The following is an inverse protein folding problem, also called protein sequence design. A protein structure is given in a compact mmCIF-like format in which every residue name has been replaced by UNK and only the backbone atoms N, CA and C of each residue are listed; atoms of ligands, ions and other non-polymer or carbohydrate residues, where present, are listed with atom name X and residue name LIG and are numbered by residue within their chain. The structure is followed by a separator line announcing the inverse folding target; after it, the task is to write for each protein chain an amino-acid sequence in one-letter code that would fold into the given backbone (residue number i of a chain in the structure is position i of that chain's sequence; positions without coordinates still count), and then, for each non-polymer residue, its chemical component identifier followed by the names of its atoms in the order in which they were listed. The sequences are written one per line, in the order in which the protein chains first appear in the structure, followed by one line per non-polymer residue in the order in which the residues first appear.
data_IF_292708043793
#
_entry.id   IF_292708043793
#
_cell.length_a   1.000
_cell.length_b   1.000
_cell.length_c   1.000
_cell.angle_alpha   90.00
_cell.angle_beta   90.00
_cell.angle_gamma   90.00
#
_symmetry.space_group_name_H-M   'P 1'
#
loop_
_entity.id
_entity.type
_entity.pdbx_description
1 polymer ?
#
# COMPACT_ATOMS: atom_id res chain seq x y z
N UNK A 1 -9.80 -46.94 3.10
CA UNK A 1 -8.97 -46.04 1.83
C UNK A 1 -8.95 -44.68 2.00
N UNK A 2 -8.62 -43.74 2.75
CA UNK A 2 -8.15 -42.73 2.71
C UNK A 2 -8.01 -42.37 0.83
N UNK A 3 -8.72 -41.95 0.23
CA UNK A 3 -8.44 -41.14 -1.12
C UNK A 3 -7.08 -40.21 -0.92
N UNK A 4 -6.29 -40.64 -2.04
CA UNK A 4 -5.37 -39.64 -1.65
C UNK A 4 -5.72 -38.50 -2.42
N UNK A 5 -4.82 -36.94 -1.31
CA UNK A 5 -5.38 -35.70 -1.68
C UNK A 5 -5.45 -35.17 -3.02
N UNK A 6 -6.58 -34.78 -3.51
CA UNK A 6 -6.21 -34.54 -4.76
C UNK A 6 -5.02 -33.11 -4.90
N UNK A 7 -3.91 -33.26 -5.38
CA UNK A 7 -2.66 -32.20 -5.56
C UNK A 7 -3.31 -30.99 -6.67
N UNK A 8 -3.69 -29.64 -6.39
CA UNK A 8 -3.87 -28.68 -6.57
C UNK A 8 -3.15 -27.72 -7.05
N UNK A 9 -2.91 -26.85 -8.41
CA UNK A 9 -2.23 -26.00 -8.84
C UNK A 9 -2.85 -24.17 -8.57
N UNK A 10 -2.41 -23.99 -7.44
CA UNK A 10 -2.17 -22.11 -7.08
C UNK A 10 -1.69 -21.31 -8.00
N UNK A 11 -2.50 -20.02 -8.71
CA UNK A 11 -1.97 -19.38 -9.21
C UNK A 11 -1.81 -18.00 -8.34
N UNK A 12 -0.58 -17.58 -8.42
CA UNK A 12 -0.37 -16.23 -7.46
C UNK A 12 -0.01 -15.05 -8.83
N UNK A 13 -1.33 -14.19 -8.49
CA UNK A 13 -1.21 -13.06 -9.58
C UNK A 13 -0.67 -11.93 -9.01
N UNK A 14 0.38 -11.68 -9.58
CA UNK A 14 0.77 -10.30 -9.08
C UNK A 14 2.33 -9.32 -9.83
N UNK A 15 2.31 -8.42 -10.48
CA UNK A 15 3.27 -7.69 -11.37
C UNK A 15 4.19 -7.38 -10.87
N UNK A 16 4.38 -7.40 -9.00
CA UNK A 16 5.44 -7.11 -8.41
C UNK A 16 6.13 -7.98 -7.84
N UNK A 17 7.70 -7.61 -7.72
CA UNK A 17 8.54 -8.69 -6.58
C UNK A 17 8.25 -8.45 -4.80
N UNK A 18 7.54 -8.99 -4.42
CA UNK A 18 7.35 -8.43 -2.93
C UNK A 18 7.72 -10.19 -2.23
N UNK A 19 8.37 -9.85 -1.25
CA UNK A 19 8.79 -11.14 -0.26
C UNK A 19 7.23 -11.64 0.02
N UNK A 20 6.14 -11.09 -0.07
CA UNK A 20 4.61 -11.97 0.21
C UNK A 20 4.31 -12.86 -0.66
N UNK A 21 4.27 -12.36 -1.97
CA UNK A 21 3.69 -13.31 -3.23
C UNK A 21 4.99 -14.59 -3.19
N UNK A 22 6.40 -14.45 -2.69
CA UNK A 22 7.01 -15.54 -2.80
C UNK A 22 6.53 -16.69 -1.46
N UNK A 23 6.56 -15.50 -0.75
CA UNK A 23 6.31 -16.82 0.92
C UNK A 23 4.76 -17.62 0.65
N UNK A 24 3.72 -16.81 -0.32
CA UNK A 24 2.48 -17.23 -0.58
C UNK A 24 2.98 -18.53 -1.28
N UNK A 25 3.43 -18.40 -2.21
CA UNK A 25 3.79 -19.66 -3.07
C UNK A 25 4.98 -20.22 -2.67
N UNK A 26 5.75 -20.29 -1.93
CA UNK A 26 6.16 -21.34 -1.20
C UNK A 26 5.58 -22.19 0.15
N UNK A 27 4.70 -21.56 0.70
CA UNK A 27 4.13 -21.83 1.42
C UNK A 27 2.63 -22.83 0.95
N UNK A 28 1.94 -22.80 -0.57
CA UNK A 28 1.18 -23.62 -1.26
C UNK A 28 2.21 -25.09 -1.41
N UNK A 29 3.78 -24.71 -1.97
CA UNK A 29 4.54 -25.94 -2.58
C UNK A 29 4.70 -26.39 -0.72
N UNK A 30 5.15 -26.21 -0.40
CA UNK A 30 5.56 -26.61 1.25
C UNK A 30 4.40 -27.12 1.83
N UNK A 31 3.26 -26.76 1.31
CA UNK A 31 1.62 -27.65 2.09
C UNK A 31 1.73 -28.83 0.97
N UNK A 32 2.15 -29.20 -0.07
CA UNK A 32 2.40 -30.29 -0.78
C UNK A 32 1.21 -30.18 -2.25
N UNK A 33 1.08 -28.86 -2.41
CA UNK A 33 0.42 -28.35 -4.05
C UNK A 33 1.32 -27.32 -4.62
N UNK A 34 1.02 -27.74 -6.00
CA UNK A 34 1.73 -26.76 -7.05
C UNK A 34 1.49 -25.16 -6.92
N UNK A 35 2.74 -24.20 -7.01
CA UNK A 35 2.45 -23.11 -6.89
C UNK A 35 3.01 -22.49 -8.28
N UNK A 36 2.13 -21.32 -8.80
CA UNK A 36 2.51 -21.36 -10.25
C UNK A 36 2.38 -19.34 -9.91
N UNK A 37 3.52 -19.02 -10.20
CA UNK A 37 3.86 -17.27 -10.15
C UNK A 37 2.61 -16.62 -11.90
N UNK A 38 2.00 -15.87 -11.38
CA UNK A 38 1.29 -15.42 -12.45
C UNK A 38 1.85 -14.16 -12.73
N UNK A 39 2.80 -13.66 -12.88
CA UNK A 39 3.72 -12.99 -13.37
C UNK A 39 3.54 -12.31 -14.90
N UNK A 40 4.23 -10.85 -14.83
CA UNK A 40 3.59 -10.22 -16.20
C UNK A 40 4.05 -10.94 -17.68
N UNK A 41 4.76 -11.50 -17.60
CA UNK A 41 5.87 -12.25 -18.76
C UNK A 41 5.21 -13.92 -19.04
N UNK A 42 4.58 -13.68 -17.94
CA UNK A 42 3.42 -15.87 -17.77
C UNK A 42 2.27 -15.64 -18.22
N UNK A 43 1.56 -14.67 -18.04
CA UNK A 43 -0.40 -14.78 -18.20
C UNK A 43 -0.50 -14.60 -19.79
N UNK A 44 -0.77 -15.42 -20.15
CA UNK A 44 -1.92 -15.28 -21.23
C UNK A 44 -3.39 -16.11 -21.11
N UNK A 45 -4.05 -15.55 -21.68
CA UNK A 45 -5.62 -15.74 -21.71
C UNK A 45 -5.96 -15.77 -23.27
N UNK A 46 -6.29 -17.13 -23.76
CA UNK A 46 -7.04 -17.19 -24.72
C UNK A 46 -8.83 -16.85 -24.68
N UNK A 47 -9.61 -16.41 -25.33
CA UNK A 47 -10.96 -16.23 -25.44
C UNK A 47 -11.58 -16.22 -26.80
N UNK A 48 -12.09 -17.26 -27.14
CA UNK A 48 -12.53 -17.82 -28.58
C UNK A 48 -13.78 -18.51 -28.38
N UNK A 49 -14.80 -19.03 -29.16
CA UNK A 49 -16.02 -19.72 -29.16
C UNK A 49 -15.76 -20.57 -28.76
N UNK A 50 -15.31 -21.29 -28.19
CA UNK A 50 -14.88 -22.52 -27.23
C UNK A 50 -14.80 -21.93 -25.60
N UNK A 51 -14.71 -21.06 -25.61
CA UNK A 51 -14.56 -20.50 -24.23
C UNK A 51 -13.35 -19.68 -23.34
N UNK A 52 -12.99 -19.59 -22.41
CA UNK A 52 -11.68 -19.11 -21.93
C UNK A 52 -10.89 -19.92 -21.46
N UNK A 53 -9.83 -19.92 -21.89
CA UNK A 53 -8.39 -21.06 -21.73
C UNK A 53 -7.13 -19.89 -20.95
N UNK A 54 -6.70 -20.25 -19.74
CA UNK A 54 -5.74 -19.25 -19.20
C UNK A 54 -4.71 -20.40 -19.21
N UNK A 55 -3.71 -19.53 -19.81
CA UNK A 55 -2.13 -19.86 -19.64
C UNK A 55 -1.40 -19.36 -19.00
N UNK A 56 -0.70 -20.16 -17.75
CA UNK A 56 -0.80 -20.81 -17.74
C UNK A 56 -2.00 -21.70 -17.26
N UNK A 57 -2.51 -22.67 -17.39
CA UNK A 57 -3.54 -22.92 -16.61
C UNK A 57 -3.63 -23.52 -15.02
N UNK A 58 -4.32 -22.74 -13.92
CA UNK A 58 -4.65 -23.17 -12.81
C UNK A 58 -5.73 -23.36 -12.30
N UNK A 59 -5.99 -24.34 -10.92
CA UNK A 59 -7.12 -24.61 -10.43
C UNK A 59 -7.81 -23.04 -9.24
N UNK A 60 -6.64 -22.44 -8.88
CA UNK A 60 -7.54 -21.60 -8.29
C UNK A 60 -6.29 -19.89 -8.36
N UNK A 61 -6.55 -18.80 -7.93
CA UNK A 61 -5.79 -17.76 -8.20
C UNK A 61 -5.71 -17.37 -6.69
N UNK A 62 -4.45 -16.67 -5.94
CA UNK A 62 -4.26 -15.89 -5.31
C UNK A 62 -3.97 -14.44 -5.90
N UNK A 63 -4.91 -13.46 -5.94
CA UNK A 63 -5.17 -12.50 -6.51
C UNK A 63 -3.89 -11.21 -5.33
N UNK A 64 -2.95 -10.88 -5.48
CA UNK A 64 -1.84 -10.06 -5.28
C UNK A 64 -1.60 -9.06 -6.19
N UNK A 65 -2.21 -8.63 -7.14
CA UNK A 65 -2.36 -7.25 -7.73
C UNK A 65 -2.27 -5.94 -6.63
N UNK A 66 -1.13 -5.60 -6.87
CA UNK A 66 -0.81 -4.06 -5.89
C UNK A 66 -1.43 -2.70 -6.68
N UNK A 67 -2.44 -3.08 -6.33
CA UNK A 67 -3.32 -1.64 -8.10
C UNK A 67 -3.08 -0.23 -7.67
N UNK A 68 -2.56 0.10 -5.77
CA UNK A 68 -2.49 1.72 -5.54
C UNK A 68 -1.21 1.50 -6.17
N UNK A 69 -0.32 0.98 -6.85
CA UNK A 69 1.44 0.72 -7.20
C UNK A 69 0.96 0.64 -8.79
N UNK A 70 0.19 0.13 -9.33
CA UNK A 70 -0.01 -0.06 -10.34
C UNK A 70 0.16 1.05 -11.13
N UNK A 71 0.92 0.75 -12.51
CA UNK A 71 0.34 2.08 -13.91
C UNK A 71 -0.95 2.15 -14.34
N UNK A 72 -1.17 0.80 -14.40
CA UNK A 72 -2.55 0.75 -15.24
C UNK A 72 -3.43 -0.05 -14.44
N UNK A 73 -3.98 0.20 -13.34
CA UNK A 73 -4.71 -0.21 -12.02
C UNK A 73 -6.09 -1.19 -12.84
N UNK A 74 -6.76 -0.25 -13.15
CA UNK A 74 -8.13 -1.11 -14.30
C UNK A 74 -7.82 -1.69 -15.00
N UNK A 75 -6.56 -2.07 -15.62
CA UNK A 75 -6.37 -3.53 -16.74
C UNK A 75 -5.77 -4.00 -15.71
N UNK A 76 -4.98 -4.29 -14.92
CA UNK A 76 -4.60 -5.31 -14.10
C UNK A 76 -5.62 -5.78 -13.70
N UNK A 77 -6.65 -5.04 -13.08
CA UNK A 77 -7.89 -5.50 -12.43
C UNK A 77 -8.78 -6.20 -13.87
N UNK A 78 -8.50 -5.95 -14.93
CA UNK A 78 -9.26 -6.81 -15.46
C UNK A 78 -8.95 -7.74 -15.77
N UNK A 79 -7.41 -8.34 -15.82
CA UNK A 79 -6.54 -9.57 -15.96
C UNK A 79 -7.26 -10.58 -14.71
N UNK A 80 -7.16 -9.87 -13.67
CA UNK A 80 -7.93 -10.74 -12.45
C UNK A 80 -9.46 -10.91 -12.92
N UNK A 81 -10.16 -9.77 -13.29
CA UNK A 81 -11.39 -10.43 -13.60
C UNK A 81 -11.56 -11.37 -14.65
N UNK A 82 -11.26 -11.66 -15.61
CA UNK A 82 -10.76 -12.95 -16.81
C UNK A 82 -10.49 -14.13 -15.49
N UNK A 83 -9.74 -13.93 -14.87
CA UNK A 83 -9.52 -15.66 -14.36
C UNK A 83 -10.22 -15.99 -13.17
N UNK A 84 -11.28 -14.66 -12.38
CA UNK A 84 -12.35 -14.67 -11.85
C UNK A 84 -13.78 -14.94 -12.79
N UNK A 85 -13.85 -14.90 -13.89
CA UNK A 85 -14.81 -15.75 -15.09
C UNK A 85 -14.69 -16.91 -15.43
N UNK A 86 -13.88 -17.50 -15.33
CA UNK A 86 -13.49 -19.30 -15.22
C UNK A 86 -12.94 -19.82 -13.83
N UNK A 87 -12.18 -19.00 -12.94
CA UNK A 87 -11.74 -19.85 -11.85
C UNK A 87 -12.18 -18.95 -10.47
N UNK A 88 -12.37 -19.74 -9.11
CA UNK A 88 -12.15 -18.85 -7.89
C UNK A 88 -11.08 -18.25 -7.81
N UNK A 89 -11.11 -16.56 -7.23
CA UNK A 89 -10.01 -16.16 -6.84
C UNK A 89 -9.95 -15.59 -5.71
N UNK A 90 -9.04 -15.23 -4.85
CA UNK A 90 -8.81 -14.60 -3.38
C UNK A 90 -7.74 -13.60 -3.64
N UNK A 91 -8.07 -12.01 -3.21
CA UNK A 91 -9.33 -11.80 -3.21
C UNK A 91 -10.45 -11.59 -5.56
N UNK A 92 -11.78 -11.86 -4.28
CA UNK A 92 -12.37 -11.54 -5.67
C UNK A 92 -11.89 -9.79 -6.88
N UNK A 93 -11.65 -9.54 -7.83
CA UNK A 93 -11.42 -8.12 -8.26
C UNK A 93 -12.89 -7.24 -7.54
N UNK A 94 -13.98 -7.42 -7.79
CA UNK A 94 -15.02 -6.74 -7.13
C UNK A 94 -14.53 -6.10 -6.07
N UNK A 95 -14.55 -7.04 -4.95
CA UNK A 95 -14.11 -6.60 -3.85
C UNK A 95 -12.78 -5.73 -3.73
N UNK A 96 -11.51 -6.40 -4.21
CA UNK A 96 -10.41 -5.41 -4.22
C UNK A 96 -10.73 -4.16 -4.58
N UNK A 97 -11.85 -3.83 -5.80
CA UNK A 97 -11.94 -2.65 -6.55
C UNK A 97 -12.43 -1.52 -5.41
N UNK A 98 -13.53 -1.86 -4.33
CA UNK A 98 -14.10 -1.78 -3.65
C UNK A 98 -13.16 -0.99 -2.57
N UNK A 99 -12.23 -1.58 -2.03
CA UNK A 99 -11.70 -2.10 -0.56
C UNK A 99 -10.09 -0.89 -0.95
N UNK A 100 -9.59 -0.85 -2.59
CA UNK A 100 -8.48 0.18 -2.49
C UNK A 100 -9.26 1.41 -2.53
N UNK A 101 -10.37 2.11 -2.59
CA UNK A 101 -10.53 3.49 -2.24
C UNK A 101 -11.33 3.64 -0.87
N UNK A 102 -10.49 4.36 0.19
CA UNK A 102 -10.87 5.20 1.02
C UNK A 102 -12.18 4.99 1.40
N UNK A 103 -12.77 5.92 0.88
CA UNK A 103 -14.07 6.71 1.24
C UNK A 103 -14.88 5.52 0.93
N UNK A 104 -14.92 4.90 -0.14
CA UNK A 104 -15.71 3.92 -0.48
C UNK A 104 -16.44 2.65 0.43
N UNK A 105 -15.03 2.11 1.09
CA UNK A 105 -14.53 1.33 2.12
C UNK A 105 -15.33 2.03 3.29
N UNK A 106 -15.27 3.35 3.64
CA UNK A 106 -16.09 3.73 5.10
C UNK A 106 -17.36 4.02 4.72
N UNK A 107 -17.81 4.24 3.53
CA UNK A 107 -19.17 4.02 3.59
C UNK A 107 -20.12 2.94 3.04
N UNK A 108 -19.20 1.82 3.11
CA UNK A 108 -20.13 0.63 2.45
C UNK A 108 -19.62 -0.52 4.41
N UNK A 109 -18.79 0.26 4.80
CA UNK A 109 -18.38 -0.22 6.61
C UNK A 109 -19.47 0.61 7.45
N UNK A 110 -19.51 1.70 7.39
CA UNK A 110 -20.92 2.44 7.69
C UNK A 110 -21.91 1.96 7.84
N UNK A 111 -22.85 1.90 6.31
CA UNK A 111 -23.68 1.28 5.87
C UNK A 111 -24.33 -0.08 6.97
N UNK A 112 -23.06 -1.12 6.84
CA UNK A 112 -23.14 -2.12 7.93
C UNK A 112 -23.34 -2.04 9.26
N UNK A 113 -22.77 -0.92 9.78
CA UNK A 113 -23.08 -0.54 11.20
C UNK A 113 -21.66 -0.92 11.81
N UNK A 114 -20.28 -0.86 11.24
CA UNK A 114 -19.15 -1.24 11.22
C UNK A 114 -18.42 0.10 11.63
N UNK A 115 -18.17 0.40 12.93
CA UNK A 115 -17.78 1.98 13.14
C UNK A 115 -16.56 2.22 12.03
N UNK A 116 -16.45 3.83 11.99
CA UNK A 116 -15.99 4.36 10.97
C UNK A 116 -15.55 5.42 11.71
N UNK A 117 -14.35 6.33 11.67
CA UNK A 117 -13.86 7.82 11.67
C UNK A 117 -15.38 9.00 10.76
N UNK A 118 -15.78 9.96 11.26
CA UNK A 118 -16.44 10.67 10.71
C UNK A 118 -15.87 11.03 9.42
N UNK A 119 -16.33 10.73 8.15
CA UNK A 119 -15.23 11.24 7.03
C UNK A 119 -16.62 11.84 5.84
N UNK A 120 -16.16 12.87 5.46
CA UNK A 120 -16.55 13.82 4.57
C UNK A 120 -15.77 13.68 3.29
N UNK A 121 -16.51 13.57 1.75
CA UNK A 121 -16.08 13.91 0.79
C UNK A 121 -17.32 14.25 -0.66
N UNK A 122 -16.13 15.63 -0.66
CA UNK A 122 -17.27 15.97 -1.74
C UNK A 122 -16.18 16.54 -2.98
N UNK A 123 -16.91 16.55 -4.36
CA UNK A 123 -16.37 16.58 -5.74
C UNK A 123 -15.77 18.14 -6.13
N UNK A 124 -16.19 18.48 -5.13
CA UNK A 124 -15.89 20.13 -5.36
C UNK A 124 -15.55 21.11 -4.43
N UNK A 125 -13.97 21.94 -4.57
CA UNK A 125 -13.42 22.67 -2.97
C UNK A 125 -14.32 23.16 -2.04
N UNK A 126 -15.25 23.98 -2.96
CA UNK A 126 -15.99 25.10 -2.08
C UNK A 126 -16.98 24.32 -1.29
N UNK A 127 -17.53 22.77 -1.69
CA UNK A 127 -18.54 22.05 -0.84
C UNK A 127 -17.55 21.21 0.10
N UNK A 128 -16.69 20.87 0.04
CA UNK A 128 -15.37 20.40 0.85
C UNK A 128 -14.92 20.96 2.27
N UNK A 129 -14.90 22.33 2.13
CA UNK A 129 -14.47 23.33 2.51
C UNK A 129 -15.73 24.04 3.73
N UNK A 130 -16.97 24.18 2.90
CA UNK A 130 -18.00 24.27 3.82
C UNK A 130 -18.32 23.49 4.41
N UNK A 131 -18.06 22.02 4.34
CA UNK A 131 -18.48 21.00 5.21
C UNK A 131 -17.29 20.76 6.36
N UNK A 132 -16.21 20.95 6.10
CA UNK A 132 -15.24 21.18 7.41
C UNK A 132 -15.53 21.64 8.51
N UNK A 133 -16.34 22.79 8.76
CA UNK A 133 -16.39 23.85 9.79
C UNK A 133 -17.43 22.42 10.76
N UNK A 134 -17.99 21.63 10.63
CA UNK A 134 -18.51 20.41 11.33
C UNK A 134 -17.66 19.07 11.52
N UNK A 135 -16.43 19.21 11.57
CA UNK A 135 -15.41 19.02 11.85
C UNK A 135 -14.68 19.18 13.12
N UNK A 136 -13.85 18.72 13.93
CA UNK A 136 -12.86 19.36 14.60
C UNK A 136 -11.88 19.27 14.29
N UNK A 137 -11.12 20.54 15.12
CA UNK A 137 -9.81 20.44 14.10
C UNK A 137 -8.09 20.53 15.20
N UNK A 138 -7.48 19.66 14.81
CA UNK A 138 -6.92 19.82 13.47
C UNK A 138 -7.97 18.28 12.67
N UNK A 139 -7.75 18.40 11.13
CA UNK A 139 -9.14 17.29 10.39
C UNK A 139 -7.69 16.40 9.72
N UNK A 140 -8.20 15.11 9.39
CA UNK A 140 -7.45 14.28 8.50
C UNK A 140 -7.60 14.25 7.01
N UNK A 141 -6.60 14.83 6.09
CA UNK A 141 -6.95 15.10 4.56
C UNK A 141 -6.17 13.82 4.25
N UNK A 142 -6.94 13.07 3.38
CA UNK A 142 -6.32 11.94 2.66
C UNK A 142 -7.13 12.12 0.99
N UNK A 143 -6.29 11.20 0.32
CA UNK A 143 -6.54 11.01 -1.26
C UNK A 143 -7.39 9.47 -1.31
N UNK A 144 -8.14 9.46 -2.22
CA UNK A 144 -8.88 8.40 -2.23
C UNK A 144 -8.59 6.95 -2.16
N UNK A 145 -7.00 7.17 -3.23
CA UNK A 145 -6.57 5.56 -2.96
C UNK A 145 -5.22 6.26 -2.83
N UNK A 146 -4.44 5.37 -2.24
CA UNK A 146 -2.77 5.56 -1.92
C UNK A 146 -2.67 4.21 -0.95
N UNK A 147 -1.07 4.45 -0.59
CA UNK A 147 -0.39 3.33 0.28
C UNK A 147 0.70 3.72 0.71
N UNK A 148 1.22 3.37 2.06
CA UNK A 148 2.33 3.33 2.80
C UNK A 148 2.24 4.84 3.68
N UNK A 149 1.01 5.52 3.84
CA UNK A 149 0.95 7.05 4.32
C UNK A 149 1.16 8.07 3.65
N UNK A 150 1.45 7.67 2.26
CA UNK A 150 1.48 8.77 1.39
C UNK A 150 0.01 9.25 0.84
N UNK A 151 -0.16 10.81 0.44
CA UNK A 151 -1.06 11.03 0.54
C UNK A 151 -2.70 11.36 1.38
N UNK A 152 -1.99 11.19 3.06
CA UNK A 152 -2.34 11.50 3.75
C UNK A 152 -1.89 13.03 4.96
N UNK A 153 -2.50 13.92 5.15
CA UNK A 153 -2.12 15.06 6.08
C UNK A 153 -2.82 15.31 7.03
N UNK A 154 -2.29 15.96 8.05
CA UNK A 154 -3.57 16.61 9.29
C UNK A 154 -3.38 18.07 8.74
N UNK A 155 -5.02 18.41 8.94
CA UNK A 155 -4.56 20.15 8.22
C UNK A 155 -5.46 20.84 9.21
N UNK A 156 -5.21 21.96 9.72
CA UNK A 156 -6.59 23.07 10.54
C UNK A 156 -7.18 23.60 9.48
N UNK A 157 -8.38 24.07 9.72
CA UNK A 157 -9.43 24.92 9.39
C UNK A 157 -9.05 26.21 8.82
N UNK A 158 -7.89 26.95 9.16
CA UNK A 158 -6.80 27.87 8.35
C UNK A 158 -6.77 27.69 7.01
N UNK A 159 -6.48 26.85 6.63
CA UNK A 159 -5.77 26.13 5.43
C UNK A 159 -7.06 25.63 4.40
N UNK A 160 -7.62 26.43 3.52
CA UNK A 160 -8.17 25.72 2.58
C UNK A 160 -7.81 24.66 2.03
N UNK A 161 -8.35 23.35 1.72
CA UNK A 161 -7.98 22.33 0.99
C UNK A 161 -8.74 21.76 -0.56
N UNK A 162 -8.06 20.57 -1.85
CA UNK A 162 -9.13 20.70 -2.79
C UNK A 162 -9.71 19.65 -2.45
N UNK A 163 -10.82 19.50 -3.25
CA UNK A 163 -11.41 17.98 -3.87
C UNK A 163 -10.50 17.11 -4.72
N UNK A 164 -9.66 17.50 -4.79
CA UNK A 164 -8.49 16.60 -5.65
C UNK A 164 -6.81 16.45 -5.25
N UNK A 165 -6.55 15.76 -5.19
CA UNK A 165 -4.48 15.58 -5.13
C UNK A 165 -4.18 14.95 -6.16
N UNK A 166 -3.61 15.59 -7.12
CA UNK A 166 -2.89 14.54 -8.21
C UNK A 166 -3.59 13.91 -9.20
N UNK A 167 -4.89 14.93 -9.79
CA UNK A 167 -5.81 14.08 -10.50
C UNK A 167 -6.30 12.68 -9.89
N UNK A 168 -6.42 12.56 -8.29
CA UNK A 168 -7.02 11.97 -7.31
C UNK A 168 -8.42 12.69 -6.58
N UNK A 169 -9.01 11.95 -6.26
CA UNK A 169 -10.62 12.25 -5.69
C UNK A 169 -9.60 12.42 -3.92
N UNK A 170 -10.20 13.69 -2.82
CA UNK A 170 -9.49 13.73 -2.20
C UNK A 170 -10.86 14.13 -0.54
N UNK A 171 -10.37 13.98 0.32
CA UNK A 171 -11.29 13.87 1.57
C UNK A 171 -11.18 14.19 2.56
N UNK A 172 -12.19 14.63 3.80
CA UNK A 172 -11.70 14.94 4.83
C UNK A 172 -12.48 13.70 5.71
N UNK A 173 -11.74 13.78 7.10
CA UNK A 173 -11.77 12.74 8.34
C UNK A 173 -11.62 13.06 9.02
N UNK A 174 -12.58 12.84 10.35
CA UNK A 174 -12.09 12.97 11.91
C UNK A 174 -10.79 12.66 12.45
N UNK A 175 -9.97 13.34 12.81
CA UNK A 175 -8.55 13.00 13.90
C UNK A 175 -8.91 12.09 14.87
N UNK A 176 -8.84 11.10 15.30
CA UNK A 176 -8.56 10.57 15.99
C UNK A 176 -7.22 10.80 17.25
N UNK A 177 -7.61 11.20 18.35
CA UNK A 177 -6.58 11.50 18.89
C UNK A 177 -6.50 10.69 20.00
N UNK A 178 -5.42 9.61 20.01
CA UNK A 178 -4.71 8.74 20.93
C UNK A 178 -3.66 9.15 22.14
N UNK A 179 -3.78 10.85 22.53
CA UNK A 179 -2.40 11.39 23.03
C UNK A 179 -1.15 11.27 22.82
N UNK A 180 -0.26 10.87 23.11
CA UNK A 180 1.41 11.53 22.90
C UNK A 180 1.84 10.09 22.40
N UNK A 181 1.31 9.47 22.73
CA UNK A 181 2.01 7.85 21.60
C UNK A 181 1.16 7.35 20.89
N UNK A 182 1.26 8.06 19.60
CA UNK A 182 0.11 7.89 18.19
C UNK A 182 0.58 6.23 18.20
N UNK A 183 -0.37 5.16 17.63
CA UNK A 183 -0.49 3.77 17.74
C UNK A 183 -2.12 3.80 16.65
N UNK A 184 -1.50 2.44 15.94
CA UNK A 184 -2.65 1.74 15.42
C UNK A 184 -2.77 0.59 15.86
N UNK A 185 -3.87 -0.05 15.33
CA UNK A 185 -3.75 -1.75 15.46
C UNK A 185 -4.15 -2.44 14.41
N UNK A 186 -3.25 -2.86 13.70
CA UNK A 186 -2.77 -3.74 12.09
C UNK A 186 -3.58 -5.19 12.89
N UNK A 187 -4.56 -5.62 12.53
CA UNK A 187 -5.54 -7.33 12.50
C UNK A 187 -5.22 -7.86 10.78
N UNK A 188 -4.35 -9.20 10.90
CA UNK A 188 -4.25 -9.47 9.51
C UNK A 188 -5.65 -10.84 9.93
N UNK A 189 -6.65 -10.83 9.30
CA UNK A 189 -7.54 -11.86 8.44
C UNK A 189 -7.56 -12.47 7.49
N UNK A 190 -7.70 -13.87 7.33
CA UNK A 190 -7.86 -14.75 6.61
C UNK A 190 -8.91 -16.01 6.82
N UNK A 191 -10.07 -15.57 5.83
CA UNK A 191 -10.90 -16.95 5.82
C UNK A 191 -11.79 -16.64 7.19
N UNK A 192 -11.98 -15.58 7.87
CA UNK A 192 -13.07 -15.11 9.29
C UNK A 192 -12.34 -15.69 10.45
N UNK A 193 -11.26 -15.77 10.57
CA UNK A 193 -9.87 -15.98 11.11
C UNK A 193 -8.77 -15.01 11.31
N UNK A 194 -8.69 -14.38 12.88
CA UNK A 194 -7.98 -13.72 13.08
C UNK A 194 -6.19 -14.35 12.60
N UNK A 195 -5.08 -14.01 12.00
CA UNK A 195 -3.89 -14.93 12.23
C UNK A 195 -3.05 -14.39 13.28
N UNK A 196 -3.07 -13.23 13.50
CA UNK A 196 -2.06 -12.55 14.10
C UNK A 196 -2.52 -10.89 14.15
N UNK A 197 -2.16 -10.34 15.24
CA UNK A 197 -2.51 -8.77 15.12
C UNK A 197 -1.14 -7.90 15.96
N UNK A 198 -0.55 -6.78 15.31
CA UNK A 198 0.32 -5.99 16.24
C UNK A 198 -0.10 -4.39 16.49
N UNK A 199 0.59 -4.17 17.09
CA UNK A 199 0.42 -2.36 17.26
C UNK A 199 1.19 -1.40 16.80
N UNK A 200 1.43 -0.93 16.16
CA UNK A 200 2.38 -0.19 15.12
C UNK A 200 2.47 1.42 16.30
N UNK A 201 3.42 1.53 15.96
CA UNK A 201 3.48 3.41 16.69
C UNK A 201 4.31 3.84 15.80
N UNK A 202 4.02 5.23 15.36
CA UNK A 202 4.56 6.77 14.62
C UNK A 202 6.11 6.07 15.31
N UNK A 203 7.00 6.89 14.27
CA UNK A 203 7.80 7.25 14.92
C UNK A 203 7.78 8.73 15.98
N UNK A 204 8.78 9.01 16.66
CA UNK A 204 8.73 10.23 17.38
C UNK A 204 8.51 11.23 16.23
N UNK A 205 7.75 12.26 16.99
CA UNK A 205 7.58 13.09 15.79
C UNK A 205 6.74 13.53 14.63
N UNK A 206 6.05 12.05 14.05
CA UNK A 206 5.20 11.97 13.43
C UNK A 206 3.50 11.25 14.15
N UNK A 207 2.70 11.57 13.18
CA UNK A 207 1.36 10.77 13.41
C UNK A 207 1.03 9.13 12.93
N UNK A 208 2.15 8.86 11.87
CA UNK A 208 1.43 8.55 11.26
C UNK A 208 2.61 6.76 11.42
N UNK A 209 1.40 5.66 11.67
CA UNK A 209 2.08 4.56 12.24
C UNK A 209 2.56 3.64 11.26
N UNK A 210 2.95 3.78 9.90
CA UNK A 210 3.44 3.17 9.43
C UNK A 210 4.50 2.36 8.96
N UNK A 211 5.21 1.20 9.41
CA UNK A 211 6.28 0.63 9.45
C UNK A 211 7.00 0.85 8.04
N UNK A 212 6.04 1.36 6.75
CA UNK A 212 7.20 1.92 5.82
C UNK A 212 7.83 2.93 6.18
N UNK A 213 7.43 3.92 7.12
CA UNK A 213 8.30 5.14 7.89
C UNK A 213 8.82 4.89 9.18
N UNK A 214 9.46 3.98 9.14
CA UNK A 214 10.05 3.35 10.52
C UNK A 214 9.29 2.92 11.53
N UNK A 215 8.41 3.32 11.71
CA UNK A 215 7.55 2.57 12.78
C UNK A 215 7.78 1.43 13.47
N UNK A 216 7.75 1.14 14.73
CA UNK A 216 7.60 0.46 15.65
C UNK A 216 6.76 -0.60 15.76
N UNK A 217 6.98 -1.94 15.95
CA UNK A 217 5.81 -2.84 15.72
C UNK A 217 6.20 -4.12 17.16
N UNK A 218 4.99 -4.17 17.67
CA UNK A 218 4.80 -4.90 19.07
C UNK A 218 3.68 -6.31 18.91
N UNK A 219 3.67 -6.82 19.11
CA UNK A 219 2.88 -8.72 19.15
C UNK A 219 1.69 -7.83 20.04
N UNK A 220 0.45 -7.50 19.21
CA UNK A 220 -0.57 -7.89 20.32
C UNK A 220 -2.05 -8.82 20.22
N UNK A 221 -1.58 -10.18 19.49
CA UNK A 221 -2.06 -11.37 19.36
C UNK A 221 -2.77 -11.87 20.47
N UNK A 222 -1.85 -11.92 22.04
CA UNK A 222 -2.56 -12.43 22.72
C UNK A 222 -3.23 -11.58 23.46
N UNK A 223 -3.08 -10.23 23.48
CA UNK A 223 -4.22 -9.53 24.20
C UNK A 223 -5.27 -8.23 23.61
N UNK A 224 -5.60 -9.55 21.99
CA UNK A 224 -6.24 -8.72 21.29
C UNK A 224 -7.60 -8.39 22.08
N UNK A 225 -8.32 -6.84 21.79
CA UNK A 225 -9.36 -6.50 22.33
C UNK A 225 -10.33 -7.48 21.34
N UNK A 226 -11.25 -8.19 22.12
CA UNK A 226 -12.78 -8.39 21.43
C UNK A 226 -13.76 -7.71 20.43
N UNK A 227 -13.22 -6.26 20.96
CA UNK A 227 -14.13 -5.34 19.98
C UNK A 227 -13.41 -4.89 18.99
N UNK A 228 -12.20 -4.72 18.96
CA UNK A 228 -11.47 -4.45 17.90
C UNK A 228 -11.17 -5.89 16.85
N UNK A 229 -11.42 -6.72 17.05
CA UNK A 229 -11.10 -8.57 16.39
C UNK A 229 -12.83 -8.67 16.33
N UNK A 230 -13.65 -8.21 16.44
CA UNK A 230 -15.30 -8.39 16.25
C UNK A 230 -15.04 -7.25 14.53
N UNK A 231 -14.69 -5.81 15.18
CA UNK A 231 -14.98 -5.14 13.94
C UNK A 231 -13.80 -5.32 12.52
N UNK A 232 -12.77 -6.08 12.97
CA UNK A 232 -12.17 -6.65 11.62
C UNK A 232 -12.81 -7.45 11.10
N UNK A 233 -13.03 -8.42 11.78
CA UNK A 233 -13.62 -10.08 11.38
C UNK A 233 -15.05 -9.28 10.49
N UNK A 234 -15.82 -8.29 11.10
CA UNK A 234 -17.13 -7.51 10.23
C UNK A 234 -16.62 -7.05 8.98
N UNK A 235 -15.70 -6.01 8.94
CA UNK A 235 -14.96 -5.28 7.89
C UNK A 235 -14.60 -6.43 6.91
N UNK A 236 -13.72 -7.18 7.47
CA UNK A 236 -13.45 -8.23 6.10
C UNK A 236 -14.89 -8.80 5.38
N UNK A 237 -15.76 -9.43 6.21
CA UNK A 237 -17.30 -10.19 5.64
C UNK A 237 -17.90 -9.15 4.83
N UNK A 238 -17.75 -7.62 5.56
CA UNK A 238 -18.60 -6.64 4.61
C UNK A 238 -18.40 -6.47 3.40
N UNK A 239 -17.12 -6.54 3.15
CA UNK A 239 -16.12 -6.03 2.04
C UNK A 239 -16.06 -7.50 1.22
N UNK A 240 -16.71 -8.45 1.69
CA UNK A 240 -16.44 -9.87 0.89
C UNK A 240 -14.85 -9.82 0.80
N UNK A 241 -13.78 -9.76 1.33
CA UNK A 241 -12.38 -9.96 1.56
C UNK A 241 -12.52 -11.48 1.90
N UNK A 242 -11.60 -12.40 1.71
CA UNK A 242 -10.90 -13.15 1.60
C UNK A 242 -10.09 -13.70 3.11
N UNK A 243 -9.40 -12.38 2.53
CA UNK A 243 -8.12 -12.17 3.55
C UNK A 243 -7.80 -10.12 3.36
N UNK A 244 -7.37 -9.71 4.04
CA UNK A 244 -7.18 -8.32 4.71
C UNK A 244 -6.30 -7.99 5.39
N UNK A 245 -5.39 -7.10 5.74
CA UNK A 245 -5.01 -6.11 7.11
C UNK A 245 -5.92 -5.01 7.19
N UNK A 246 -6.61 -4.93 8.42
CA UNK A 246 -7.30 -4.42 9.12
C UNK A 246 -6.62 -3.68 9.56
N UNK A 247 -6.68 -1.83 9.77
CA UNK A 247 -6.16 -0.92 10.70
C UNK A 247 -6.97 -0.25 11.21
N UNK A 248 -7.24 -0.35 12.45
CA UNK A 248 -8.14 -0.02 13.53
C UNK A 248 -7.26 0.95 14.77
N UNK A 249 -8.13 1.97 15.12
CA UNK A 249 -7.94 3.19 16.09
C UNK A 249 -8.65 2.90 17.01
N UNK A 250 -8.24 2.98 18.71
CA UNK A 250 -8.89 3.21 19.43
C UNK A 250 -9.60 4.72 19.58
N UNK A 251 -10.81 4.66 20.04
CA UNK A 251 -11.58 5.78 20.27
C UNK A 251 -12.39 5.99 21.25
N UNK A 252 -12.52 7.18 21.84
CA UNK A 252 -13.42 7.50 23.09
C UNK A 252 -14.86 5.73 23.31
N UNK A 253 -15.63 5.83 21.94
CA UNK A 253 -16.45 4.89 21.56
C UNK A 253 -16.06 3.67 21.48
N UNK A 254 -14.72 3.37 21.57
CA UNK A 254 -14.10 2.11 21.32
C UNK A 254 -13.81 1.72 19.74
N UNK A 255 -13.40 0.61 19.27
CA UNK A 255 -12.59 0.57 18.07
C UNK A 255 -13.05 1.00 16.80
N UNK A 256 -12.62 1.93 16.06
CA UNK A 256 -13.63 1.95 14.52
C UNK A 256 -12.12 1.80 13.47
N UNK A 257 -12.74 1.07 12.73
CA UNK A 257 -12.27 1.04 11.20
C UNK A 257 -11.34 2.24 10.87
N UNK A 258 -9.97 2.38 10.19
CA UNK A 258 -9.26 3.41 9.51
C UNK A 258 -9.17 2.76 7.98
N UNK A 259 -8.98 1.60 7.49
CA UNK A 259 -8.51 1.41 6.90
C UNK A 259 -8.60 -0.05 6.53
N UNK A 260 -9.00 -1.10 5.42
CA UNK A 260 -9.16 -2.36 4.76
C UNK A 260 -8.30 -2.91 3.72
N UNK A 261 -6.83 -3.05 3.96
CA UNK A 261 -6.22 -3.59 3.05
C UNK A 261 -6.10 -4.69 2.27
N UNK A 262 -6.42 -5.19 0.89
CA UNK A 262 -6.76 -6.37 0.70
C UNK A 262 -5.58 -7.06 -0.17
N UNK A 263 -4.59 -6.28 -0.01
CA UNK A 263 -2.63 -6.86 -0.52
C UNK A 263 -2.37 -6.39 0.60
N UNK A 264 -2.53 -6.28 2.01
CA UNK A 264 -1.02 -5.79 2.80
C UNK A 264 -0.40 -6.70 3.01
N UNK A 265 0.87 -6.09 3.21
CA UNK A 265 1.76 -6.65 3.20
C UNK A 265 1.85 -7.41 5.13
N UNK A 266 3.03 -7.80 5.00
CA UNK A 266 3.02 -9.26 6.36
C UNK A 266 4.10 -9.09 7.07
N UNK A 267 5.65 -8.53 6.43
CA UNK A 267 7.00 -8.31 7.41
C UNK A 267 6.74 -7.50 8.44
N UNK A 268 6.03 -6.47 8.69
CA UNK A 268 5.88 -5.74 9.96
C UNK A 268 5.28 -6.72 10.76
N UNK A 269 3.91 -7.09 10.66
CA UNK A 269 3.40 -8.27 11.78
C UNK A 269 4.31 -9.79 11.73
N UNK A 270 4.84 -10.00 11.25
CA UNK A 270 6.15 -11.04 10.91
C UNK A 270 7.12 -10.87 12.06
N UNK A 271 7.58 -9.48 12.11
CA UNK A 271 8.43 -9.10 12.94
C UNK A 271 7.73 -9.27 14.32
N UNK A 272 6.70 -8.50 14.63
CA UNK A 272 6.24 -8.53 15.62
C UNK A 272 5.81 -9.75 16.32
N UNK A 273 5.19 -10.72 15.67
CA UNK A 273 4.62 -11.86 16.40
C UNK A 273 5.17 -13.41 15.43
N UNK A 274 6.11 -13.49 14.77
CA UNK A 274 6.94 -14.56 14.79
C UNK A 274 5.98 -15.55 13.47
N UNK A 275 5.15 -14.55 13.05
CA UNK A 275 3.87 -15.30 12.51
C UNK A 275 3.98 -15.02 10.96
N UNK A 276 3.50 -15.60 10.18
CA UNK A 276 3.12 -15.29 8.51
C UNK A 276 1.59 -15.68 8.28
N UNK A 277 1.12 -14.92 7.52
CA UNK A 277 -0.40 -14.99 6.93
C UNK A 277 -0.36 -15.58 5.66
N UNK A 278 1.27 -16.07 4.93
CA UNK A 278 1.14 -16.79 3.50
C UNK A 278 0.53 -18.31 4.00
N UNK A 279 0.47 -18.82 5.22
CA UNK A 279 0.15 -20.30 5.41
C UNK A 279 -1.27 -20.33 5.40
N UNK A 280 -2.21 -19.63 6.02
CA UNK A 280 -3.20 -19.63 6.02
C UNK A 280 -4.19 -19.68 4.67
N UNK A 281 -3.38 -18.02 4.03
CA UNK A 281 -3.62 -17.56 2.53
C UNK A 281 -3.81 -18.66 1.80
N UNK A 282 -2.10 -19.67 1.65
CA UNK A 282 -2.17 -20.78 0.82
C UNK A 282 -3.22 -22.20 0.97
N UNK A 283 -3.52 -22.37 2.56
CA UNK A 283 -4.63 -23.20 2.98
C UNK A 283 -6.06 -22.69 2.41
N UNK A 284 -6.38 -21.88 2.32
CA UNK A 284 -7.43 -20.99 1.70
C UNK A 284 -7.87 -21.25 0.42
N UNK A 285 -6.54 -20.78 -0.51
CA UNK A 285 -6.61 -21.28 -2.02
C UNK A 285 -6.55 -22.66 -1.90
N UNK A 286 -5.96 -23.26 -1.94
CA UNK A 286 -6.05 -24.78 -1.67
C UNK A 286 -7.19 -25.66 -1.24
N UNK A 287 -7.16 -25.47 -0.12
CA UNK A 287 -9.07 -25.66 0.27
C UNK A 287 -10.12 -25.28 -0.63
N UNK A 288 -10.45 -24.13 -1.51
CA UNK A 288 -11.22 -23.49 -2.37
C UNK A 288 -11.33 -24.36 -3.71
N UNK A 289 -10.25 -24.72 -4.03
CA UNK A 289 -9.87 -25.60 -4.84
C UNK A 289 -9.87 -26.77 -5.23
N UNK A 290 -10.72 -27.32 -3.79
CA UNK A 290 -11.11 -29.02 -3.25
C UNK A 290 -9.67 -29.93 -3.06
N UNK A 291 -8.11 -29.02 -2.54
CA UNK A 291 -7.64 -29.58 -2.07
C UNK A 291 -7.65 -29.81 -0.37
N UNK A 292 -6.45 -30.48 0.03
CA UNK A 292 -6.50 -30.65 1.67
C UNK A 292 -5.49 -30.57 2.13
N UNK A 293 -4.92 -29.81 2.95
CA UNK A 293 -4.06 -29.44 4.22
C UNK A 293 -3.73 -29.96 5.55
N UNK A 294 -2.54 -30.64 5.72
CA UNK A 294 -2.59 -30.76 7.46
C UNK A 294 -2.73 -29.72 8.03
N UNK A 295 -3.33 -29.28 9.14
CA UNK A 295 -3.49 -27.65 9.93
C UNK A 295 -1.94 -27.92 11.02
N UNK A 296 -1.47 -28.94 11.30
CA UNK A 296 -0.40 -29.04 12.25
C UNK A 296 0.77 -28.52 11.10
N UNK A 297 0.87 -29.03 9.78
CA UNK A 297 1.75 -28.03 9.22
C UNK A 297 1.38 -26.65 8.59
N UNK A 298 0.39 -26.57 8.64
CA UNK A 298 -0.31 -24.83 7.96
C UNK A 298 0.26 -24.11 8.91
N UNK A 299 0.16 -24.36 10.71
CA UNK A 299 0.92 -23.79 11.72
C UNK A 299 2.90 -23.89 11.59
N UNK A 300 2.87 -25.01 11.10
CA UNK A 300 4.42 -25.05 11.16
C UNK A 300 5.37 -23.98 10.14
N UNK A 301 4.65 -23.75 8.51
CA UNK A 301 4.72 -23.16 7.81
C UNK A 301 4.22 -21.77 7.93
N UNK A 302 3.43 -21.35 8.69
CA UNK A 302 3.14 -20.21 9.35
C UNK A 302 4.21 -19.32 10.24
N UNK A 303 5.17 -20.09 11.04
CA UNK A 303 6.43 -19.65 11.49
C UNK A 303 7.40 -19.28 10.47
N UNK A 304 7.92 -19.15 9.82
CA UNK A 304 8.63 -18.70 8.87
C UNK A 304 8.17 -17.69 7.13
N UNK A 305 9.00 -16.49 7.02
CA UNK A 305 8.72 -15.78 5.61
C UNK A 305 9.46 -15.95 4.90
N UNK A 306 9.42 -17.49 4.38
CA UNK A 306 10.17 -17.79 3.17
C UNK A 306 10.21 -16.53 1.80
N UNK A 307 11.21 -15.97 1.49
CA UNK A 307 11.01 -15.07 0.68
C UNK A 307 12.49 -15.18 -0.66
N UNK A 308 12.55 -16.67 -0.19
CA UNK A 308 13.23 -17.33 -1.58
C UNK A 308 12.47 -17.26 -2.69
N UNK A 309 13.35 -16.98 -4.04
CA UNK A 309 12.80 -16.62 -5.75
C UNK A 309 11.87 -18.14 -5.90
N UNK A 310 10.93 -18.64 -6.04
CA UNK A 310 10.38 -19.87 -6.72
C UNK A 310 11.09 -20.05 -8.03
N UNK A 311 11.15 -21.39 -8.80
CA UNK A 311 11.78 -21.44 -9.53
C UNK A 311 11.02 -20.67 -11.00
N UNK A 312 9.77 -20.42 -10.88
CA UNK A 312 9.16 -19.77 -12.00
C UNK A 312 8.98 -17.92 -11.71
N UNK A 313 9.57 -17.49 -10.92
CA UNK A 313 9.84 -16.23 -10.25
C UNK A 313 10.18 -15.72 -11.36
N UNK A 314 9.95 -14.43 -12.35
CA UNK A 314 9.99 -13.75 -13.17
C UNK A 314 11.89 -13.31 -13.24
N UNK A 315 12.03 -13.22 -14.31
CA UNK A 315 13.72 -13.65 -14.84
C UNK A 315 13.54 -11.66 -14.37
N UNK A 316 14.94 -11.54 -13.98
CA UNK A 316 15.56 -10.58 -13.78
C UNK A 316 16.29 -10.14 -15.52
N UNK A 317 15.44 -9.95 -15.81
CA UNK A 317 15.98 -9.38 -17.38
C UNK A 317 15.36 -7.65 -17.50
N UNK A 318 16.30 -7.21 -17.87
CA UNK A 318 16.15 -5.35 -17.24
C UNK A 318 15.37 -4.80 -18.63
N UNK A 319 14.27 -4.34 -17.75
CA UNK A 319 13.53 -3.51 -18.62
C UNK A 319 14.56 -2.47 -19.15
N UNK A 320 14.75 -2.60 -20.98
CA UNK A 320 15.31 -1.46 -21.62
C UNK A 320 14.43 0.02 -21.83
N UNK A 321 13.19 -0.04 -21.27
CA UNK A 321 12.18 0.98 -20.92
C UNK A 321 12.22 1.71 -19.50
N UNK A 322 13.20 2.06 -18.83
CA UNK A 322 12.83 2.70 -17.74
C UNK A 322 13.18 4.04 -18.27
N UNK A 323 12.93 4.89 -17.61
CA UNK A 323 12.78 6.41 -18.29
C UNK A 323 14.48 6.37 -17.84
N UNK A 324 14.91 7.10 -18.51
CA UNK A 324 16.57 7.37 -18.49
C UNK A 324 16.56 8.89 -17.88
N UNK A 325 16.90 9.14 -16.78
CA UNK A 325 17.44 10.20 -16.13
C UNK A 325 18.71 10.86 -16.42
N UNK A 326 18.76 11.92 -16.32
CA UNK A 326 20.23 12.79 -16.25
C UNK A 326 21.17 12.91 -14.98
N UNK A 327 21.74 13.17 -14.58
CA UNK A 327 22.70 14.02 -13.38
C UNK A 327 21.82 15.34 -12.78
N UNK A 328 21.33 15.58 -13.73
CA UNK A 328 20.01 16.98 -13.04
C UNK A 328 18.70 16.89 -14.01
N UNK A 329 17.77 16.59 -13.69
CA UNK A 329 16.29 17.03 -14.47
C UNK A 329 15.47 18.04 -14.05
N UNK A 330 14.61 18.66 -14.89
CA UNK A 330 13.95 19.47 -14.59
C UNK A 330 12.87 19.07 -13.97
N UNK A 331 12.10 19.01 -12.98
CA UNK A 331 10.95 18.30 -12.29
C UNK A 331 9.62 19.06 -11.71
N UNK A 332 8.35 18.31 -11.71
CA UNK A 332 7.45 19.05 -11.39
C UNK A 332 7.50 18.67 -9.74
N UNK A 333 7.54 19.69 -9.00
CA UNK A 333 7.18 19.51 -7.44
C UNK A 333 6.18 19.83 -7.05
N UNK A 334 4.72 19.05 -6.23
CA UNK A 334 3.48 19.62 -6.03
C UNK A 334 3.55 19.11 -4.46
N UNK A 335 2.67 20.23 -3.64
CA UNK A 335 2.75 20.38 -2.22
C UNK A 335 1.05 20.48 -1.85
N UNK A 336 0.79 21.06 -0.98
CA UNK A 336 -0.65 21.36 -0.47
C UNK A 336 -1.28 22.35 -1.12
N UNK A 337 -0.05 23.41 -0.88
CA UNK A 337 -0.83 24.59 -2.04
C UNK A 337 -0.83 25.03 -3.70
N UNK A 338 0.00 23.96 -3.79
CA UNK A 338 0.09 24.04 -5.43
C UNK A 338 1.64 23.39 -5.85
N UNK A 339 1.81 23.44 -7.00
CA UNK A 339 3.29 22.40 -7.88
C UNK A 339 3.79 23.99 -8.89
N UNK A 340 5.57 23.35 -8.35
CA UNK A 340 6.17 24.46 -8.91
C UNK A 340 7.54 23.12 -9.82
N UNK A 341 7.73 24.11 -10.59
CA UNK A 341 8.89 23.37 -11.52
C UNK A 341 10.46 23.71 -10.94
N UNK A 342 11.40 23.07 -10.58
CA UNK A 342 12.37 22.96 -10.25
C UNK A 342 13.71 22.12 -10.89
N UNK A 343 14.71 22.90 -10.99
CA UNK A 343 16.07 21.88 -11.55
C UNK A 343 16.26 20.92 -10.03
N UNK A 344 16.09 19.88 -10.23
CA UNK A 344 16.92 18.54 -9.42
C UNK A 344 18.07 17.94 -9.55
N UNK A 345 18.95 17.61 -8.43
CA UNK A 345 20.05 16.47 -8.76
C UNK A 345 19.69 15.02 -8.84
N UNK A 346 20.09 14.19 -9.35
CA UNK A 346 19.90 12.78 -9.13
C UNK A 346 21.09 12.63 -8.34
N UNK A 347 21.00 11.92 -7.30
CA UNK A 347 21.52 11.21 -5.94
C UNK A 347 21.52 10.16 -6.33
N UNK A 348 22.26 8.80 -6.54
CA UNK A 348 22.07 7.13 -6.39
C UNK A 348 23.14 6.77 -5.36
N UNK A 349 23.46 7.79 -4.38
CA UNK A 349 24.18 7.36 -3.28
C UNK A 349 23.34 8.10 -2.28
N UNK A 350 22.47 8.80 -2.02
CA UNK A 350 21.12 8.76 -0.91
C UNK A 350 20.24 7.87 -0.93
N UNK A 351 19.97 7.61 0.24
CA UNK A 351 18.72 6.56 -0.07
C UNK A 351 17.35 7.48 0.13
N UNK A 352 17.40 8.61 1.12
CA UNK A 352 16.01 9.99 0.67
C UNK A 352 16.46 10.70 -0.23
N UNK A 353 15.22 11.37 -0.87
CA UNK A 353 15.02 12.49 -1.79
C UNK A 353 15.55 13.70 -0.20
N UNK A 354 16.02 15.30 -0.93
CA UNK A 354 16.42 16.32 0.11
C UNK A 354 15.22 17.42 -0.61
N UNK A 355 14.98 18.12 0.29
CA UNK A 355 14.21 19.20 0.02
C UNK A 355 14.77 20.59 0.30
N UNK A 356 15.12 22.00 -0.17
CA UNK A 356 15.13 22.95 0.06
C UNK A 356 14.37 23.38 1.11
N UNK A 357 13.98 23.77 2.67
CA UNK A 357 12.99 24.48 2.93
C UNK A 357 12.40 25.94 1.88
N UNK A 358 13.02 26.55 1.67
CA UNK A 358 12.18 27.51 0.83
C UNK A 358 11.16 27.01 0.24
N UNK A 359 11.61 26.05 -0.79
CA UNK A 359 10.93 25.51 -1.99
C UNK A 359 9.34 24.28 -1.15
N UNK A 360 9.87 23.98 0.01
CA UNK A 360 8.55 23.08 0.87
C UNK A 360 7.70 24.24 1.54
N UNK A 361 8.20 25.40 1.87
CA UNK A 361 7.19 25.99 2.09
C UNK A 361 6.20 26.99 1.12
N UNK A 362 7.20 27.52 0.31
CA UNK A 362 6.37 27.65 -1.21
C UNK A 362 4.95 26.47 -1.61
N UNK A 363 5.89 25.65 -1.54
CA UNK A 363 4.34 24.19 -1.84
C UNK A 363 3.46 24.12 -0.90
N UNK A 364 3.43 25.09 0.21
CA UNK A 364 2.74 25.00 1.51
C UNK A 364 3.02 23.26 2.42
N UNK A 365 4.29 22.83 2.16
CA UNK A 365 4.49 21.61 2.78
C UNK A 365 4.88 21.90 3.93
N UNK A 366 4.37 21.19 5.44
CA UNK A 366 4.98 21.60 6.72
C UNK A 366 5.40 20.06 6.91
N UNK A 367 6.77 20.55 7.98
CA UNK A 367 7.27 19.48 8.73
C UNK A 367 6.42 18.55 9.38
N UNK A 368 6.15 17.12 9.11
CA UNK A 368 5.78 16.70 10.24
C UNK A 368 5.76 16.78 11.66
N UNK A 369 5.01 16.73 12.60
CA UNK A 369 5.42 17.16 13.90
C UNK A 369 5.88 17.26 14.89
N UNK A 370 7.70 17.62 14.90
CA UNK A 370 8.08 17.08 15.97
C UNK A 370 8.93 16.28 16.05
N UNK A 371 10.21 16.04 15.02
CA UNK A 371 10.91 14.97 15.21
C UNK A 371 12.41 14.83 17.14
N UNK A 372 12.39 14.08 18.09
CA UNK A 372 13.54 14.07 18.28
C UNK A 372 14.79 14.81 18.11
N UNK A 373 15.58 14.97 19.11
CA UNK A 373 16.68 15.92 19.26
C UNK A 373 17.57 15.27 18.18
N UNK A 374 17.61 16.06 17.00
CA UNK A 374 18.75 15.50 15.83
C UNK A 374 18.88 14.95 14.86
N UNK A 375 17.24 14.62 14.52
CA UNK A 375 17.14 13.92 13.04
C UNK A 375 16.48 14.79 12.06
N UNK A 376 16.81 14.72 11.00
CA UNK A 376 16.38 15.91 10.02
C UNK A 376 14.80 15.93 10.01
N UNK A 377 14.35 17.50 9.55
CA UNK A 377 12.77 17.26 9.72
C UNK A 377 12.31 16.87 8.21
N UNK A 378 11.17 16.61 8.07
CA UNK A 378 10.90 15.52 6.82
C UNK A 378 9.24 16.07 6.50
N UNK A 379 9.29 16.28 5.04
CA UNK A 379 8.03 16.86 4.08
C UNK A 379 7.31 16.30 3.27
N UNK A 380 6.22 15.89 3.36
CA UNK A 380 5.73 14.73 1.86
C UNK A 380 5.27 16.18 0.54
N UNK A 381 5.83 15.53 -0.24
CA UNK A 381 6.06 16.07 -1.87
C UNK A 381 5.43 14.98 -2.58
N UNK A 382 5.02 15.29 -3.72
CA UNK A 382 4.70 14.67 -5.45
C UNK A 382 6.19 15.19 -6.33
N UNK A 383 6.46 14.56 -6.30
CA UNK A 383 7.38 14.53 -7.81
C UNK A 383 7.54 14.14 -8.62
N UNK A 384 7.02 14.70 -9.95
CA UNK A 384 7.03 14.32 -11.14
C UNK A 384 8.44 14.46 -11.85
N UNK A 385 9.04 13.10 -12.10
CA UNK A 385 9.92 12.67 -12.97
C UNK A 385 10.04 12.20 -14.02
N UNK A 386 10.58 12.11 -15.33
CA UNK A 386 10.33 11.79 -16.76
C UNK A 386 8.82 11.45 -17.17
N UNK A 387 8.01 12.22 -16.70
CA UNK A 387 6.32 12.03 -16.59
C UNK A 387 6.19 10.96 -15.78
N UNK A 388 6.55 10.53 -14.94
CA UNK A 388 6.29 9.63 -13.86
C UNK A 388 5.69 10.88 -12.87
N UNK A 389 4.74 10.59 -11.86
CA UNK A 389 4.45 11.18 -10.44
C UNK A 389 4.19 10.91 -9.33
N UNK A 390 5.28 10.40 -8.14
CA UNK A 390 5.31 9.92 -7.51
C UNK A 390 5.39 10.90 -6.26
N UNK A 391 4.61 10.07 -4.87
CA UNK A 391 4.72 10.66 -3.63
C UNK A 391 5.75 10.35 -3.02
N UNK A 392 6.51 11.31 -2.46
CA UNK A 392 8.08 11.17 -1.71
C UNK A 392 8.06 12.10 -0.66
N UNK A 393 8.01 11.16 0.63
CA UNK A 393 8.85 11.63 1.65
C UNK A 393 10.22 12.38 1.31
N UNK A 394 10.50 13.33 1.65
CA UNK A 394 11.65 14.32 1.69
C UNK A 394 12.40 14.90 2.75
N UNK A 395 13.21 14.53 3.02
CA UNK A 395 14.16 15.71 3.84
C UNK A 395 14.52 17.00 3.75
N UNK A 396 13.87 17.33 4.99
CA UNK A 396 14.47 19.01 4.89
C UNK A 396 15.92 19.14 4.96
N UNK A 397 16.55 20.04 4.21
CA UNK A 397 18.42 19.87 3.87
C UNK A 397 18.16 21.73 4.24
N UNK A 398 18.82 22.38 5.53
CA UNK A 398 19.18 23.78 5.12
C UNK A 398 20.84 24.26 3.93
N UNK A 399 21.30 23.01 3.94
CA UNK A 399 22.80 23.08 2.76
C UNK A 399 22.47 23.10 1.46
N UNK A 400 21.20 22.79 1.00
CA UNK A 400 20.64 22.86 -0.23
C UNK A 400 21.35 24.35 -0.85
N UNK A 401 21.56 23.82 -2.34
CA UNK A 401 22.10 25.22 -3.17
C UNK A 401 20.18 25.41 -3.58
N UNK A 402 19.94 27.11 -3.91
CA UNK A 402 19.12 26.73 -4.22
C UNK A 402 19.02 27.10 -5.82
N UNK A 403 19.46 26.57 -6.79
CA UNK A 403 19.58 26.45 -8.27
C UNK A 403 19.54 25.33 -7.95
N UNK A 404 19.07 24.15 -7.27
CA UNK A 404 19.15 23.03 -7.29
C UNK A 404 18.52 22.59 -6.05
N UNK A 405 17.27 23.24 -5.86
CA UNK A 405 16.40 23.02 -4.51
C UNK A 405 15.49 21.54 -3.99
N UNK A 406 16.35 20.52 -4.68
CA UNK A 406 15.74 19.41 -4.60
C UNK A 406 17.04 18.20 -5.25
N UNK A 407 16.90 17.30 -4.29
CA UNK A 407 17.59 16.41 -4.39
C UNK A 407 17.12 14.92 -4.83
N UNK A 408 17.47 14.13 -5.72
CA UNK A 408 16.15 12.97 -5.62
C UNK A 408 17.11 11.82 -5.20
N UNK A 409 16.64 11.01 -4.17
CA UNK A 409 17.66 9.82 -3.90
C UNK A 409 17.08 8.56 -4.44
N UNK A 410 17.52 7.44 -3.88
CA UNK A 410 16.95 6.01 -4.14
C UNK A 410 15.51 5.58 -4.07
N UNK A 411 14.68 6.46 -2.86
CA UNK A 411 13.55 5.74 -2.79
C UNK A 411 12.39 6.62 -3.75
N UNK A 412 12.79 7.37 -4.32
CA UNK A 412 12.37 7.42 -6.20
C UNK A 412 13.09 7.03 -7.32
N UNK A 413 14.39 6.93 -7.49
CA UNK A 413 15.33 6.78 -8.58
C UNK A 413 15.30 4.85 -8.93
N UNK A 414 14.43 4.04 -7.44
CA UNK A 414 14.57 2.44 -8.19
C UNK A 414 14.20 2.03 -9.49
N UNK A 415 12.95 3.22 -9.89
CA UNK A 415 12.35 2.73 -11.04
C UNK A 415 13.05 3.76 -12.33
N UNK A 416 14.25 4.39 -12.37
CA UNK A 416 14.53 4.79 -13.11
C UNK A 416 16.28 4.53 -13.81
N UNK A 417 16.42 4.64 -15.15
CA UNK A 417 17.66 4.53 -15.13
C UNK A 417 18.66 5.70 -15.25
N UNK A 418 19.53 5.92 -13.96
CA UNK A 418 20.43 7.14 -14.16
C UNK A 418 21.56 7.24 -15.19
N UNK A 419 21.48 7.74 -16.22
CA UNK A 419 22.80 7.91 -17.05
C UNK A 419 23.45 9.27 -16.96
N UNK A 420 24.41 9.29 -15.76
CA UNK A 420 25.36 10.51 -15.81
C UNK A 420 26.05 11.15 -16.77
N UNK A 421 26.10 10.67 -18.13
CA UNK A 421 26.45 11.55 -19.13
C UNK A 421 25.99 12.24 -19.41
N UNK A 422 24.33 12.11 -19.09
CA UNK A 422 22.87 13.37 -19.69
C UNK A 422 22.56 14.18 -18.62
N UNK A 423 22.52 15.46 -18.77
CA UNK A 423 21.49 16.75 -18.16
C UNK A 423 21.63 17.73 -18.71
N UNK A 424 21.19 18.95 -17.82
CA UNK A 424 20.75 20.17 -18.64
C UNK A 424 22.02 20.72 -18.54
N UNK A 425 22.49 20.86 -19.90
CA UNK A 425 23.38 21.88 -20.35
C UNK A 425 23.06 23.54 -20.21
N UNK A 426 23.81 23.99 -18.85
CA UNK A 426 23.31 25.52 -19.08
C UNK A 426 23.57 26.18 -20.33
N UNK A 427 22.29 27.03 -20.49
CA UNK A 427 22.50 27.84 -21.51
C UNK A 427 23.07 28.65 -21.48
N UNK A 428 24.87 29.15 -21.30
CA UNK A 428 25.81 29.82 -21.66
C UNK A 428 25.90 29.77 -22.73
N UNK A 429 25.21 30.90 -23.51
CA UNK A 429 25.95 31.58 -25.11
C UNK A 429 27.30 32.15 -24.64
N UNK A 430 28.33 31.66 -24.77
CA UNK A 430 29.19 32.95 -25.65
C UNK A 430 30.20 31.53 -26.07
#
# INVERSE_FOLDING_TARGET
MAGDAQTVTVGILGFHDSRETKAISNAVTALGHEAVWLHEEAVGIDVSRAGVALDPDVDVVVNRLLLSKARNPLEDLSIASCYAAVRPVLNDPRSVLFAVHKHATASRLAAAGVPVPHTYMATADAKLNAARDGFGTPVVYKTAVGTNGGGTWLVDHDRAVSATVDGRRAFVQQYVDEGERHRDLRIYVVDDEVVGAMYRYAPAGDWRTNVALGGDVEDASEELPQGAAGAALRATRTLGLDYAGVDLIESDDGWVVLEVNPTAGFRGLFRATGRSPAAAIARLAIERAGGRVDPALVERVGRDLDGTPPADAPSRVRDERLPVVGHAERVTVTGISGSKEVLARIDTAASMTRIAPDLAADLGTEPSAAVEDGAPPQVDIVVELAGERRTVTAVLDEEMEPETPLRIGRNVLRDYYVDVRRGVRGDTGD
#
